data_IF_981867028808
#
_entry.id   IF_981867028808
#
_cell.length_a   1.000
_cell.length_b   1.000
_cell.length_c   1.000
_cell.angle_alpha   90.00
_cell.angle_beta   90.00
_cell.angle_gamma   90.00
#
_symmetry.space_group_name_H-M   'P 1'
#
loop_
_entity.id
_entity.type
_entity.pdbx_description
1 polymer ?
#
# COMPACT_ATOMS: atom_id res chain seq x y z
N UNK A 1 4.42 -21.41 13.74
CA UNK A 1 5.27 -20.48 12.79
C UNK A 1 4.35 -19.47 12.92
N UNK A 2 4.30 -18.62 12.98
CA UNK A 2 3.34 -17.25 12.85
C UNK A 2 3.48 -17.08 11.65
N UNK A 3 1.57 -16.90 10.58
CA UNK A 3 2.06 -16.48 9.18
C UNK A 3 1.38 -15.59 9.12
N UNK A 4 1.78 -14.01 8.33
CA UNK A 4 0.64 -13.28 8.46
C UNK A 4 0.83 -12.24 6.78
N UNK A 5 -0.43 -12.20 6.66
CA UNK A 5 -0.83 -11.46 5.11
C UNK A 5 -0.26 -10.22 5.23
N UNK A 6 0.96 -9.98 4.19
CA UNK A 6 1.08 -8.40 4.24
C UNK A 6 0.88 -7.38 3.23
N UNK A 7 -0.05 -8.54 2.06
CA UNK A 7 -0.43 -7.67 0.75
C UNK A 7 -2.00 -8.19 1.04
N UNK A 8 -2.81 -7.83 1.31
CA UNK A 8 -4.23 -7.69 1.02
C UNK A 8 -4.68 -6.05 0.54
N UNK A 9 -6.22 -6.44 0.11
CA UNK A 9 -6.83 -5.20 -0.44
C UNK A 9 -8.22 -5.48 0.09
N UNK A 10 -8.68 -4.59 0.69
CA UNK A 10 -10.15 -4.42 1.33
C UNK A 10 -11.09 -4.25 0.33
N UNK A 11 -12.13 -3.72 0.67
CA UNK A 11 -13.20 -3.03 0.18
C UNK A 11 -13.36 -1.67 -0.02
N UNK A 12 -12.05 -0.92 0.19
CA UNK A 12 -11.95 0.04 -0.26
C UNK A 12 -10.86 0.11 -1.40
N UNK A 13 -10.65 -1.31 -1.81
CA UNK A 13 -10.01 -1.50 -3.39
C UNK A 13 -10.67 -1.47 -4.57
N UNK A 14 -11.42 -0.43 -5.06
CA UNK A 14 -13.16 -0.33 -5.21
C UNK A 14 -12.95 -1.62 -6.38
N UNK A 15 -12.40 -1.95 -7.33
CA UNK A 15 -12.95 -2.61 -8.83
C UNK A 15 -12.34 -4.10 -8.16
N UNK A 16 -11.53 -4.98 -7.06
CA UNK A 16 -10.71 -5.82 -6.90
C UNK A 16 -10.46 -6.42 -5.21
N UNK A 17 -11.43 -5.80 -4.72
CA UNK A 17 -11.04 -6.04 -3.23
C UNK A 17 -12.74 -6.19 -2.70
N UNK A 18 -12.52 -7.89 -2.27
CA UNK A 18 -13.85 -7.93 -2.10
C UNK A 18 -13.62 -8.01 -0.31
N UNK A 19 -12.77 -7.80 0.21
CA UNK A 19 -12.60 -8.35 1.94
C UNK A 19 -13.31 -6.89 2.55
N UNK A 20 -14.34 -7.08 3.55
CA UNK A 20 -14.83 -6.09 4.29
C UNK A 20 -14.01 -6.41 5.64
N UNK A 21 -13.93 -5.38 6.10
CA UNK A 21 -12.80 -5.88 7.02
C UNK A 21 -12.91 -6.15 8.38
N UNK A 22 -14.27 -5.92 8.63
CA UNK A 22 -14.90 -6.80 9.92
C UNK A 22 -14.84 -8.44 9.90
N UNK A 23 -15.22 -8.80 8.55
CA UNK A 23 -15.19 -10.14 8.12
C UNK A 23 -13.29 -10.90 8.03
N UNK A 24 -12.69 -9.95 7.36
CA UNK A 24 -10.98 -10.37 7.26
C UNK A 24 -10.02 -10.26 8.34
N UNK A 25 -10.91 -9.41 9.27
CA UNK A 25 -10.18 -9.77 11.04
C UNK A 25 -10.57 -10.62 11.32
N UNK A 26 -12.14 -11.08 11.55
CA UNK A 26 -12.42 -12.36 11.87
C UNK A 26 -11.83 -13.54 11.54
N UNK A 27 -12.07 -13.71 10.26
CA UNK A 27 -11.12 -14.71 9.84
C UNK A 27 -9.96 -15.18 9.74
N UNK A 28 -9.05 -14.18 10.11
CA UNK A 28 -7.31 -13.78 10.66
C UNK A 28 -7.49 -14.54 11.84
N UNK A 29 -8.11 -14.26 12.44
CA UNK A 29 -8.20 -15.02 14.39
C UNK A 29 -8.64 -16.42 14.40
N UNK A 30 -9.60 -16.74 13.33
CA UNK A 30 -10.10 -18.16 13.23
C UNK A 30 -8.75 -18.86 12.66
N UNK A 31 -8.60 -18.77 11.73
CA UNK A 31 -6.82 -18.97 11.36
C UNK A 31 -5.60 -19.12 12.54
N UNK A 32 -5.78 -18.55 13.13
CA UNK A 32 -5.07 -18.55 14.36
C UNK A 32 -4.25 -17.95 14.05
N UNK A 33 -4.17 -16.54 13.37
CA UNK A 33 -2.50 -15.36 13.41
C UNK A 33 -3.48 -14.90 14.06
N UNK A 34 -1.76 -13.95 14.37
CA UNK A 34 -1.92 -13.22 15.17
C UNK A 34 -1.87 -11.47 14.49
N UNK A 35 -1.33 -11.32 13.74
CA UNK A 35 -1.54 -10.17 12.96
C UNK A 35 -1.88 -10.19 11.33
N UNK A 36 -1.69 -9.25 10.52
CA UNK A 36 -2.37 -9.02 9.54
C UNK A 36 -2.64 -7.27 8.92
N UNK A 37 -2.31 -7.45 7.38
CA UNK A 37 -2.25 -6.27 7.21
C UNK A 37 -3.24 -5.50 6.07
N UNK A 38 -2.96 -4.03 6.20
CA UNK A 38 -4.43 -3.64 5.22
C UNK A 38 -3.38 -2.65 3.61
N UNK A 39 -3.10 -3.10 2.70
CA UNK A 39 -2.65 -2.51 1.40
C UNK A 39 -3.68 -2.29 0.35
N UNK A 40 -4.41 -1.06 0.53
CA UNK A 40 -5.31 -0.85 -0.84
C UNK A 40 -4.39 -0.31 -1.50
N UNK A 41 -4.87 0.01 -2.61
CA UNK A 41 -5.05 0.46 -3.91
C UNK A 41 -4.55 2.00 -4.07
N UNK A 42 -3.70 2.60 -3.28
CA UNK A 42 -3.12 3.94 -3.77
C UNK A 42 -4.19 4.82 -2.85
N UNK A 43 -4.97 4.35 -1.85
CA UNK A 43 -5.20 4.82 -0.60
C UNK A 43 -5.24 4.16 0.99
N UNK A 44 -5.57 5.19 1.62
CA UNK A 44 -5.42 4.66 3.21
C UNK A 44 -6.97 5.15 4.05
N UNK A 45 -8.13 4.78 3.01
CA UNK A 45 -9.47 5.24 3.90
C UNK A 45 -9.77 4.31 4.85
N UNK A 46 -9.44 2.68 4.55
CA UNK A 46 -9.56 1.86 5.76
C UNK A 46 -8.72 1.42 6.47
N UNK A 47 -7.30 2.42 6.92
CA UNK A 47 -6.97 1.92 8.02
C UNK A 47 -7.25 2.04 9.56
N UNK A 48 -7.53 3.40 9.35
CA UNK A 48 -8.24 3.48 10.60
C UNK A 48 -9.36 2.22 11.39
N UNK A 49 -10.55 2.12 10.30
CA UNK A 49 -11.08 1.17 10.80
C UNK A 49 -10.95 -0.14 10.79
N UNK A 50 -9.75 -0.71 9.98
CA UNK A 50 -9.09 -1.60 10.03
C UNK A 50 -8.47 -2.20 11.49
N UNK A 51 -7.74 -0.91 11.85
CA UNK A 51 -6.73 -0.38 13.24
C UNK A 51 -7.42 -1.19 14.04
N UNK A 52 -8.71 -0.19 14.51
CA UNK A 52 -9.72 -0.85 15.42
C UNK A 52 -10.24 -1.89 15.61
N UNK A 53 -11.06 -2.51 14.46
CA UNK A 53 -11.44 -4.22 14.21
C UNK A 53 -10.56 -4.75 14.59
N UNK A 54 -8.91 -4.91 13.95
CA UNK A 54 -7.61 -5.78 14.68
C UNK A 54 -7.60 -5.79 16.36
N UNK A 55 -7.36 -4.31 16.55
CA UNK A 55 -7.26 -4.30 18.17
C UNK A 55 -8.37 -4.69 19.06
N UNK A 56 -9.35 -4.83 18.67
CA UNK A 56 -10.83 -5.47 19.44
C UNK A 56 -10.57 -6.76 19.32
N UNK A 57 -10.40 -7.01 18.24
CA UNK A 57 -9.98 -9.01 18.01
C UNK A 57 -8.40 -9.40 18.83
N UNK A 58 -7.53 -8.54 18.96
CA UNK A 58 -6.59 -8.76 19.29
C UNK A 58 -5.51 -9.35 18.53
N UNK A 59 -5.53 -9.16 17.33
CA UNK A 59 -4.75 -9.03 16.11
C UNK A 59 -3.63 -7.61 15.93
N UNK A 60 -2.37 -8.19 16.06
CA UNK A 60 -1.58 -7.24 15.70
C UNK A 60 -1.75 -6.23 14.30
N UNK A 61 -2.69 -4.91 13.98
CA UNK A 61 -2.53 -4.27 12.59
C UNK A 61 -1.40 -4.08 12.03
N UNK A 62 -0.68 -4.15 11.06
CA UNK A 62 0.37 -3.75 10.20
C UNK A 62 -0.94 -2.92 8.83
N UNK A 63 -0.01 -1.32 9.24
CA UNK A 63 -0.67 -0.34 8.20
C UNK A 63 0.25 -0.22 6.60
N UNK A 64 -0.56 -0.50 5.84
CA UNK A 64 -0.19 0.37 4.35
C UNK A 64 -0.65 0.27 3.58
N UNK A 65 -0.21 0.55 2.37
CA UNK A 65 -0.84 1.10 1.09
C UNK A 65 0.32 0.14 0.26
N UNK A 66 -0.84 0.08 -1.19
CA UNK A 66 0.09 -0.62 -2.09
C UNK A 66 0.13 0.86 -3.56
N UNK A 67 0.98 1.55 -3.53
CA UNK A 67 1.34 2.79 -4.26
C UNK A 67 1.73 2.36 -5.23
N UNK A 68 1.07 3.23 -6.55
CA UNK A 68 1.53 3.58 -7.78
C UNK A 68 2.52 4.37 -7.62
N UNK A 69 3.78 3.70 -8.27
CA UNK A 69 5.43 4.57 -8.91
C UNK A 69 5.38 4.92 -10.23
N UNK A 70 5.49 6.15 -10.18
CA UNK A 70 5.49 6.59 -11.72
C UNK A 70 7.01 6.24 -12.25
N UNK A 71 7.27 6.02 -13.41
CA UNK A 71 8.33 5.17 -13.98
C UNK A 71 9.72 6.58 -14.15
N UNK A 72 9.46 7.64 -14.19
CA UNK A 72 10.64 8.47 -14.10
C UNK A 72 10.10 9.53 -12.89
N UNK A 73 9.50 10.78 -13.13
CA UNK A 73 8.98 11.69 -12.45
C UNK A 73 7.17 11.99 -12.15
N UNK A 74 6.56 12.10 -11.03
CA UNK A 74 4.95 11.84 -10.63
C UNK A 74 4.33 13.22 -11.15
N UNK A 75 5.13 14.16 -11.97
CA UNK A 75 4.79 15.02 -12.99
C UNK A 75 4.85 15.26 -14.24
N UNK A 76 4.98 13.92 -15.07
CA UNK A 76 5.26 13.45 -16.09
C UNK A 76 3.96 12.81 -16.48
N UNK A 77 3.20 13.87 -17.18
CA UNK A 77 1.54 13.29 -17.64
C UNK A 77 1.47 13.09 -18.97
N UNK A 78 2.85 13.35 -19.98
CA UNK A 78 2.77 13.15 -21.15
C UNK A 78 3.30 11.61 -21.43
N UNK A 79 2.83 10.72 -21.52
CA UNK A 79 3.08 9.18 -21.99
C UNK A 79 3.01 9.07 -23.34
N UNK A 80 3.93 8.97 -24.14
CA UNK A 80 4.45 8.33 -25.53
C UNK A 80 4.65 6.68 -25.73
N UNK A 81 3.01 6.58 -26.18
CA UNK A 81 2.82 4.98 -26.80
C UNK A 81 3.62 3.81 -26.37
N UNK A 82 2.63 3.36 -24.99
CA UNK A 82 2.95 1.81 -25.28
C UNK A 82 4.15 1.67 -24.01
N UNK A 83 4.29 2.57 -23.38
CA UNK A 83 4.91 3.06 -21.62
C UNK A 83 3.79 2.33 -20.70
N UNK A 84 4.64 1.69 -19.39
CA UNK A 84 3.33 1.96 -18.47
C UNK A 84 3.20 2.44 -17.69
N UNK A 85 2.28 3.40 -17.52
CA UNK A 85 1.84 4.44 -16.34
C UNK A 85 2.30 4.27 -15.01
N UNK A 86 2.86 3.30 -14.86
CA UNK A 86 3.25 2.87 -12.93
C UNK A 86 3.20 2.19 -13.06
N UNK A 87 3.96 1.73 -11.45
CA UNK A 87 4.27 0.21 -11.29
C UNK A 87 3.55 -0.01 -9.93
N UNK A 88 3.63 -1.47 -9.25
CA UNK A 88 3.11 -1.24 -8.23
C UNK A 88 4.34 -1.80 -7.16
N UNK A 89 3.91 -1.27 -5.89
CA UNK A 89 4.96 -1.39 -4.73
C UNK A 89 3.95 -1.21 -3.51
N UNK A 90 4.29 -1.98 -2.84
CA UNK A 90 3.48 -2.48 -1.03
C UNK A 90 4.80 -1.45 -0.16
N UNK A 91 3.96 -0.76 0.28
CA UNK A 91 4.80 0.14 1.70
C UNK A 91 4.09 -0.01 2.86
N UNK A 92 4.21 -0.50 3.96
CA UNK A 92 4.37 -1.17 5.20
C UNK A 92 4.96 0.23 5.96
N UNK A 93 4.11 0.62 7.23
CA UNK A 93 4.82 1.53 8.57
C UNK A 93 4.77 0.27 9.15
N UNK A 94 6.39 0.87 9.45
CA UNK A 94 7.25 -0.37 11.08
C UNK A 94 6.67 0.67 11.91
N UNK A 95 6.65 1.42 12.13
CA UNK A 95 6.44 2.57 13.11
C UNK A 95 5.55 3.74 12.79
N UNK A 96 5.38 4.53 14.32
CA UNK A 96 4.62 6.12 14.03
C UNK A 96 5.39 6.88 13.22
N UNK A 97 6.88 7.19 12.52
CA UNK A 97 7.50 7.74 12.06
C UNK A 97 6.71 7.60 10.36
N UNK A 98 7.18 6.13 10.16
CA UNK A 98 6.78 5.18 9.18
C UNK A 98 5.09 5.62 8.77
N UNK A 99 4.22 5.30 9.81
CA UNK A 99 3.12 5.74 9.05
C UNK A 99 2.78 7.25 9.31
N UNK A 100 3.42 8.29 9.49
CA UNK A 100 3.16 9.81 9.16
C UNK A 100 3.99 10.11 8.10
N UNK A 101 5.22 8.93 7.60
CA UNK A 101 5.65 9.26 6.15
C UNK A 101 5.13 8.36 5.29
N UNK A 102 4.20 7.31 5.53
CA UNK A 102 3.59 6.66 4.41
C UNK A 102 1.88 7.82 4.31
N UNK A 103 1.54 8.69 4.89
CA UNK A 103 0.81 9.54 4.97
C UNK A 103 1.01 10.31 3.96
N UNK A 104 2.16 11.16 4.00
CA UNK A 104 2.79 12.09 3.19
C UNK A 104 3.22 11.47 1.96
N UNK A 105 3.47 10.67 2.06
CA UNK A 105 3.78 9.72 0.54
C UNK A 105 2.47 9.04 -0.74
N UNK A 106 1.61 8.97 0.21
CA UNK A 106 0.57 8.65 -0.48
C UNK A 106 -0.75 10.30 -0.64
N UNK A 107 -0.26 10.87 0.15
CA UNK A 107 -1.19 12.31 -0.05
C UNK A 107 -0.48 12.84 -1.04
N UNK A 108 0.36 12.83 -1.47
CA UNK A 108 1.90 13.79 -2.50
C UNK A 108 1.10 12.88 -3.90
N UNK A 109 0.97 11.68 -3.84
CA UNK A 109 0.30 10.80 -5.34
C UNK A 109 -0.60 11.57 -5.56
N UNK A 110 -1.52 12.07 -4.73
CA UNK A 110 -3.14 12.81 -4.66
C UNK A 110 -3.12 13.92 -5.43
N UNK A 111 -2.13 14.69 -4.79
CA UNK A 111 -1.63 16.28 -4.61
C UNK A 111 -0.95 16.71 -6.13
N UNK A 112 -0.09 15.83 -6.56
CA UNK A 112 1.09 16.10 -7.45
C UNK A 112 1.25 15.05 -8.51
N UNK A 113 1.38 13.86 -8.51
CA UNK A 113 1.34 12.74 -9.13
C UNK A 113 -0.01 12.43 -10.05
N UNK A 114 -1.25 12.88 -9.49
CA UNK A 114 -2.62 12.24 -10.15
C UNK A 114 -2.75 12.80 -11.99
N UNK A 115 -2.48 11.07 -11.84
CA UNK A 115 -2.40 10.64 -14.05
C UNK A 115 -3.14 8.97 -14.07
N UNK A 116 -4.40 9.31 -14.43
CA UNK A 116 -5.36 8.08 -14.03
C UNK A 116 -5.08 7.26 -12.41
N UNK A 117 -4.12 7.61 -11.83
CA UNK A 117 -3.72 6.97 -10.83
C UNK A 117 -2.89 7.88 -9.55
N UNK A 118 -3.26 8.22 -8.27
CA UNK A 118 -2.12 8.69 -7.37
C UNK A 118 -0.99 8.31 -7.52
N UNK A 119 -0.06 8.96 -8.10
CA UNK A 119 1.32 8.29 -8.35
C UNK A 119 1.93 8.80 -7.70
N UNK A 120 3.24 7.96 -7.18
CA UNK A 120 4.54 9.05 -6.16
C UNK A 120 5.76 8.79 -7.57
N UNK A 121 6.99 9.04 -6.82
CA UNK A 121 8.35 8.75 -7.49
C UNK A 121 9.40 8.38 -6.67
N UNK A 122 10.31 8.08 -7.20
CA UNK A 122 11.54 8.07 -6.41
C UNK A 122 11.58 9.24 -4.95
N UNK A 123 11.95 10.47 -5.40
CA UNK A 123 11.92 11.58 -4.59
C UNK A 123 11.11 11.68 -3.88
N UNK A 124 9.78 11.04 -3.60
CA UNK A 124 8.44 11.10 -2.57
C UNK A 124 9.60 9.95 -1.68
N UNK A 125 9.74 9.10 -2.34
CA UNK A 125 10.22 7.92 -1.56
C UNK A 125 10.93 8.05 -1.05
N UNK A 126 12.42 8.44 -1.15
CA UNK A 126 13.55 8.96 -0.71
C UNK A 126 13.50 10.01 0.19
N UNK A 127 12.62 10.67 -0.07
CA UNK A 127 12.54 12.29 0.96
C UNK A 127 11.63 11.36 2.47
N UNK A 128 10.64 10.58 2.31
CA UNK A 128 9.84 9.93 3.56
C UNK A 128 10.21 8.23 3.66
N UNK A 129 11.49 7.85 3.43
CA UNK A 129 11.72 6.14 3.27
C UNK A 129 11.78 5.70 4.80
N UNK A 130 12.08 7.16 5.91
CA UNK A 130 12.18 6.62 7.36
C UNK A 130 11.09 5.80 7.97
N UNK A 131 11.46 4.46 8.36
CA UNK A 131 10.26 3.60 8.88
C UNK A 131 9.14 2.93 7.90
N UNK A 132 9.47 2.99 6.52
CA UNK A 132 9.04 2.47 5.80
C UNK A 132 9.61 1.00 5.33
N UNK A 133 8.85 0.21 5.32
CA UNK A 133 9.52 -1.33 4.89
C UNK A 133 8.27 -1.40 3.62
N UNK A 134 9.37 -1.68 2.34
CA UNK A 134 8.97 -1.98 1.02
C UNK A 134 9.47 -3.54 0.43
N UNK A 135 7.89 -4.01 -0.47
CA UNK A 135 7.73 -5.78 0.00
C UNK A 135 7.48 -5.16 -2.26
N UNK A 136 7.99 -6.04 -2.98
CA UNK A 136 7.86 -6.18 -3.88
C UNK A 136 6.09 -7.04 -4.55
N UNK A 137 5.54 -6.35 -5.21
CA UNK A 137 4.27 -6.42 -5.19
C UNK A 137 3.93 -7.55 -5.86
N UNK A 138 3.67 -7.37 -7.33
CA UNK A 138 3.00 -8.14 -8.39
C UNK A 138 3.72 -7.98 -9.99
N UNK A 139 3.25 -8.37 -10.81
CA UNK A 139 3.92 -8.85 -11.81
C UNK A 139 3.91 -7.16 -12.68
N UNK A 140 3.38 -6.53 -12.39
CA UNK A 140 3.77 -4.63 -12.44
C UNK A 140 4.29 -4.47 -12.07
N UNK A 141 5.39 -4.54 -11.14
CA UNK A 141 6.26 -4.41 -10.19
C UNK A 141 7.36 -4.04 -10.78
N UNK A 142 8.19 -2.68 -10.07
CA UNK A 142 9.26 -2.02 -10.40
C UNK A 142 10.82 -2.78 -10.22
N UNK A 143 10.24 -3.95 -9.45
CA UNK A 143 11.75 -4.84 -9.12
C UNK A 143 11.81 -5.59 -10.03
N UNK A 144 10.89 -6.38 -10.60
CA UNK A 144 10.88 -7.30 -11.61
C UNK A 144 11.41 -6.88 -12.92
N UNK A 145 11.70 -5.56 -13.30
CA UNK A 145 12.14 -4.91 -14.18
C UNK A 145 13.42 -4.62 -14.79
N UNK A 146 13.68 -4.17 -13.24
CA UNK A 146 15.42 -3.20 -13.09
C UNK A 146 16.22 -5.22 -13.27
N UNK A 147 15.54 -5.98 -13.26
CA UNK A 147 16.23 -7.45 -13.02
C UNK A 147 16.22 -7.97 -14.56
N UNK A 148 16.05 -7.14 -15.57
CA UNK A 148 16.06 -7.75 -16.93
C UNK A 148 16.92 -7.20 -17.86
#
# INVERSE_FOLDING_TARGET
MAFAHLHVHTEYSLLDGSNKIREYVARVKELGMDSAAITDHGVMYGVIDFYRAAREAGIKPILGCEVYVAPDSRFDKELTGGEERYHHLVLLAENNTGYANLMKIVSRGFTEGYYYKPRVDMEVLQEFHEGIIALSACLAEMCIRDSR
#
